data_IF_296401290872
#
_entry.id   IF_296401290872
#
_cell.length_a   1.000
_cell.length_b   1.000
_cell.length_c   1.000
_cell.angle_alpha   90.00
_cell.angle_beta   90.00
_cell.angle_gamma   90.00
#
_symmetry.space_group_name_H-M   'P 1'
#
loop_
_entity.id
_entity.type
_entity.pdbx_description
1 polymer ?
#
# COMPACT_ATOMS: atom_id res chain seq x y z
N UNK A 1 0.78 36.47 78.67
CA UNK A 1 -0.14 36.86 77.51
C UNK A 1 -0.07 36.02 76.57
N UNK A 2 -1.49 35.74 76.28
CA UNK A 2 -1.53 34.65 75.01
C UNK A 2 -0.42 35.07 73.57
N UNK A 3 0.37 34.20 73.07
CA UNK A 3 -0.05 34.03 71.56
C UNK A 3 -0.14 32.66 71.04
N UNK A 4 -0.68 32.43 70.55
CA UNK A 4 -0.97 31.64 69.36
C UNK A 4 0.17 30.71 68.31
N UNK A 5 -0.82 29.63 68.31
CA UNK A 5 -0.35 28.78 67.67
C UNK A 5 -0.44 28.89 66.29
N UNK A 6 0.88 28.79 65.52
CA UNK A 6 1.11 28.46 63.88
C UNK A 6 0.83 27.40 63.51
N UNK A 7 -0.53 27.81 62.31
CA UNK A 7 -0.60 26.46 61.56
C UNK A 7 0.61 25.91 60.48
N UNK A 8 1.40 24.67 61.13
CA UNK A 8 1.96 24.32 60.29
C UNK A 8 1.52 24.43 58.72
N UNK A 9 2.68 24.91 57.94
CA UNK A 9 2.03 24.96 56.27
C UNK A 9 2.24 23.41 56.15
N UNK A 10 1.42 22.78 55.58
CA UNK A 10 1.35 21.11 55.61
C UNK A 10 2.07 21.05 53.44
N UNK A 11 3.20 20.66 53.77
CA UNK A 11 4.03 20.83 52.07
C UNK A 11 3.87 19.40 51.99
N UNK A 12 2.83 19.44 51.36
CA UNK A 12 2.13 18.34 51.02
C UNK A 12 0.79 18.01 49.77
N UNK A 13 1.07 18.64 48.71
CA UNK A 13 -0.04 18.59 47.98
C UNK A 13 0.23 19.18 46.69
N UNK A 14 1.30 19.68 46.14
CA UNK A 14 1.97 19.80 45.09
C UNK A 14 3.16 18.57 44.40
N UNK A 15 2.82 17.62 44.35
CA UNK A 15 3.27 16.67 44.14
C UNK A 15 2.32 15.76 42.67
N UNK A 16 1.47 15.98 42.99
CA UNK A 16 0.44 14.68 42.61
C UNK A 16 -0.93 15.69 41.90
N UNK A 17 -0.21 16.38 40.49
CA UNK A 17 -1.21 17.25 39.72
C UNK A 17 -0.26 16.76 38.48
N UNK A 18 -0.91 15.62 37.41
CA UNK A 18 -0.84 15.47 35.96
C UNK A 18 0.17 15.10 35.35
N UNK A 19 0.92 14.08 35.80
CA UNK A 19 1.48 13.08 34.82
C UNK A 19 0.63 12.15 34.12
N UNK A 20 -0.59 12.00 33.87
CA UNK A 20 -0.92 11.23 32.70
C UNK A 20 -0.07 11.54 31.16
N UNK A 21 -0.17 10.50 30.60
CA UNK A 21 1.08 11.26 29.34
C UNK A 21 0.65 11.90 28.38
N UNK A 22 1.22 13.59 28.60
CA UNK A 22 1.28 14.72 27.83
C UNK A 22 0.50 14.03 26.41
N UNK A 23 -0.61 14.31 25.84
CA UNK A 23 -1.11 14.25 24.24
C UNK A 23 -0.22 14.43 23.75
N UNK A 24 0.21 13.54 23.28
CA UNK A 24 1.99 13.84 22.37
C UNK A 24 0.80 14.94 20.91
N UNK A 25 1.28 16.23 20.90
CA UNK A 25 0.61 17.13 19.82
C UNK A 25 0.70 16.59 18.36
N UNK A 26 -0.34 16.01 18.38
CA UNK A 26 -0.55 15.22 16.90
C UNK A 26 -0.78 16.57 15.48
N UNK A 27 0.33 16.36 14.88
CA UNK A 27 -0.22 17.39 13.38
C UNK A 27 -1.96 16.86 12.65
N UNK A 28 -2.23 17.36 12.06
CA UNK A 28 -3.36 17.07 11.28
C UNK A 28 -2.40 16.47 9.99
N UNK A 29 -3.82 15.46 10.34
CA UNK A 29 -3.92 14.60 9.02
C UNK A 29 -3.70 15.16 7.47
N UNK A 30 -3.00 15.06 6.80
CA UNK A 30 -2.87 15.44 5.37
C UNK A 30 -1.98 14.05 4.80
N UNK A 31 -2.28 14.51 3.12
CA UNK A 31 -1.79 13.53 1.87
C UNK A 31 0.10 14.24 2.21
N UNK A 32 1.17 13.46 2.66
CA UNK A 32 2.40 13.76 2.40
C UNK A 32 2.72 13.17 0.50
N UNK A 33 3.29 14.53 0.03
CA UNK A 33 3.71 14.31 -1.39
C UNK A 33 5.25 14.12 -1.34
N UNK A 34 6.00 13.15 -1.50
CA UNK A 34 7.19 13.12 -1.22
C UNK A 34 8.26 14.48 -2.57
N UNK A 35 8.52 15.21 -2.28
CA UNK A 35 9.12 16.33 -3.59
C UNK A 35 10.38 15.82 -4.38
N UNK A 36 11.17 14.46 -3.47
CA UNK A 36 12.47 14.26 -4.32
C UNK A 36 12.14 12.75 -5.44
N UNK A 37 12.36 12.77 -6.35
CA UNK A 37 12.53 11.78 -7.65
C UNK A 37 12.82 10.11 -6.45
N UNK A 38 11.68 9.48 -7.26
CA UNK A 38 12.14 7.87 -7.02
C UNK A 38 13.39 7.71 -6.83
N UNK A 39 14.14 6.60 -6.09
CA UNK A 39 15.37 6.30 -5.95
C UNK A 39 14.81 4.69 -6.97
N UNK A 40 16.22 5.35 -8.01
CA UNK A 40 16.29 4.32 -9.06
C UNK A 40 17.57 3.49 -8.66
N UNK A 41 17.19 1.65 -8.41
CA UNK A 41 17.65 0.79 -7.48
C UNK A 41 18.54 -0.05 -9.08
N UNK A 42 17.46 0.30 -10.15
CA UNK A 42 17.48 -0.44 -11.39
C UNK A 42 17.73 0.06 -11.88
N UNK A 43 18.76 -0.05 -13.05
CA UNK A 43 18.82 0.55 -14.49
C UNK A 43 17.64 0.04 -15.36
N UNK A 44 17.55 0.67 -16.67
CA UNK A 44 16.43 0.44 -17.37
C UNK A 44 16.77 -0.56 -18.17
N UNK A 45 17.70 -1.04 -18.03
CA UNK A 45 17.98 -2.27 -18.80
C UNK A 45 17.92 -3.38 -17.85
N UNK A 46 18.37 -3.16 -16.75
CA UNK A 46 17.37 -3.99 -15.39
C UNK A 46 16.24 -4.28 -15.58
N UNK A 47 15.13 -2.82 -15.39
CA UNK A 47 13.88 -3.29 -16.08
C UNK A 47 13.50 -3.75 -16.82
N UNK A 48 13.78 -3.43 -18.22
CA UNK A 48 13.68 -3.67 -19.34
C UNK A 48 13.50 -5.75 -19.25
N UNK A 49 14.84 -6.33 -18.74
CA UNK A 49 14.90 -7.19 -18.31
C UNK A 49 13.99 -8.65 -17.63
N UNK A 50 13.60 -7.88 -16.35
CA UNK A 50 12.21 -7.75 -15.85
C UNK A 50 10.99 -8.19 -16.73
N UNK A 51 10.61 -7.00 -17.45
CA UNK A 51 9.62 -7.22 -18.02
C UNK A 51 9.48 -8.49 -18.94
N UNK A 52 10.82 -8.67 -19.86
CA UNK A 52 10.45 -9.35 -20.71
C UNK A 52 10.49 -10.91 -20.36
N UNK A 53 10.95 -11.40 -19.28
CA UNK A 53 10.93 -12.23 -17.96
C UNK A 53 9.57 -12.57 -17.82
N UNK A 54 8.91 -11.37 -16.96
CA UNK A 54 7.58 -11.52 -16.85
C UNK A 54 6.68 -11.81 -18.00
N UNK A 55 7.01 -10.82 -19.16
CA UNK A 55 5.98 -11.54 -20.69
C UNK A 55 5.96 -13.31 -20.71
N UNK A 56 7.43 -13.46 -20.92
CA UNK A 56 7.61 -14.81 -21.22
C UNK A 56 6.95 -15.80 -20.22
N UNK A 57 7.14 -15.30 -18.93
CA UNK A 57 6.29 -16.08 -18.20
C UNK A 57 4.42 -16.25 -18.50
N UNK A 58 4.19 -15.25 -19.02
CA UNK A 58 2.83 -14.97 -18.66
C UNK A 58 2.35 -15.90 -20.45
N UNK A 59 3.35 -15.90 -21.56
CA UNK A 59 2.83 -16.48 -22.74
C UNK A 59 3.19 -18.03 -22.58
N UNK A 60 4.54 -18.57 -22.04
CA UNK A 60 5.04 -19.78 -22.07
C UNK A 60 4.70 -20.44 -20.79
N UNK A 61 4.51 -19.95 -19.77
CA UNK A 61 3.57 -20.94 -18.20
C UNK A 61 2.55 -20.35 -18.52
N UNK A 62 1.91 -19.49 -17.91
CA UNK A 62 0.85 -18.89 -17.64
C UNK A 62 0.67 -18.49 -16.26
N UNK A 63 -0.71 -18.48 -15.78
CA UNK A 63 -1.14 -18.06 -14.38
C UNK A 63 -2.15 -19.67 -14.44
N UNK A 64 -2.22 -19.80 -12.92
CA UNK A 64 -3.65 -20.35 -12.73
C UNK A 64 -4.81 -19.31 -12.30
N UNK A 65 -5.77 -19.61 -12.22
CA UNK A 65 -7.52 -19.02 -11.96
C UNK A 65 -7.89 -19.66 -11.95
N UNK A 66 -8.31 -20.19 -10.23
CA UNK A 66 -9.27 -20.68 -9.65
C UNK A 66 -10.70 -20.03 -9.98
N UNK A 67 -11.06 -19.32 -10.38
CA UNK A 67 -12.36 -18.55 -10.41
C UNK A 67 -13.14 -18.81 -11.86
N UNK A 68 -13.88 -19.81 -12.01
CA UNK A 68 -14.88 -19.75 -13.10
C UNK A 68 -14.99 -18.70 -13.64
N UNK A 69 -15.66 -17.57 -13.50
CA UNK A 69 -16.13 -16.07 -13.98
C UNK A 69 -15.01 -15.68 -14.87
N UNK A 70 -13.09 -15.71 -14.06
CA UNK A 70 -12.28 -14.72 -14.23
C UNK A 70 -11.59 -15.53 -15.64
N UNK A 71 -12.04 -17.22 -15.35
CA UNK A 71 -10.96 -18.03 -16.62
C UNK A 71 -12.33 -17.23 -17.82
N UNK A 72 -13.91 -17.38 -17.63
CA UNK A 72 -14.46 -17.11 -18.92
C UNK A 72 -14.11 -14.83 -19.45
N UNK A 73 -14.11 -14.91 -18.77
CA UNK A 73 -13.40 -13.44 -18.67
C UNK A 73 -12.19 -13.06 -20.17
N UNK A 74 -10.96 -13.82 -19.53
CA UNK A 74 -9.79 -14.19 -19.70
C UNK A 74 -10.31 -14.67 -21.41
N UNK A 75 -10.69 -16.03 -21.54
CA UNK A 75 -11.53 -16.70 -22.73
C UNK A 75 -11.74 -15.63 -23.97
N UNK A 76 -12.58 -14.56 -23.27
CA UNK A 76 -13.58 -13.83 -23.89
C UNK A 76 -12.51 -12.46 -24.71
N UNK A 77 -11.67 -12.37 -23.21
CA UNK A 77 -10.31 -11.16 -23.97
C UNK A 77 -9.53 -12.11 -25.20
N UNK A 78 -9.77 -13.49 -25.45
CA UNK A 78 -8.53 -13.80 -26.68
C UNK A 78 -7.99 -14.78 -25.61
N UNK A 79 -7.58 -14.74 -24.28
CA UNK A 79 -6.50 -15.72 -23.70
C UNK A 79 -6.49 -17.14 -23.83
N UNK A 80 -5.57 -18.02 -24.07
CA UNK A 80 -5.32 -19.27 -24.12
C UNK A 80 -5.73 -20.06 -22.65
N UNK A 81 -7.14 -20.31 -22.35
CA UNK A 81 -7.68 -20.93 -20.85
C UNK A 81 -7.48 -22.88 -21.59
N UNK A 82 -6.83 -23.35 -20.55
CA UNK A 82 -7.18 -24.84 -20.07
C UNK A 82 -8.23 -24.85 -18.98
N UNK A 83 -9.10 -24.95 -18.99
CA UNK A 83 -10.50 -25.44 -18.19
C UNK A 83 -10.03 -26.88 -16.86
N UNK A 84 -8.94 -28.07 -17.76
CA UNK A 84 -8.52 -28.80 -16.85
C UNK A 84 -8.09 -28.52 -15.67
N UNK A 85 -6.62 -27.66 -16.44
CA UNK A 85 -6.14 -27.29 -15.26
C UNK A 85 -6.19 -25.84 -14.54
N UNK A 86 -7.02 -25.19 -15.06
CA UNK A 86 -7.29 -23.32 -14.78
C UNK A 86 -6.24 -23.15 -14.93
N UNK A 87 -5.28 -23.19 -16.16
CA UNK A 87 -4.32 -21.92 -16.10
C UNK A 87 -4.81 -21.50 -17.36
N UNK A 88 -4.05 -20.24 -17.20
CA UNK A 88 -4.30 -19.24 -18.42
C UNK A 88 -3.41 -18.79 -19.02
N UNK A 89 -2.92 -18.47 -20.25
CA UNK A 89 -1.96 -17.84 -21.03
C UNK A 89 -2.27 -16.69 -21.89
N UNK A 90 -1.38 -15.87 -21.74
CA UNK A 90 -1.59 -14.44 -21.92
C UNK A 90 -0.83 -14.16 -22.79
N UNK A 91 -0.99 -13.06 -24.44
CA UNK A 91 -0.05 -12.74 -25.21
C UNK A 91 0.27 -11.69 -24.70
N UNK A 92 1.29 -10.88 -24.90
CA UNK A 92 2.41 -9.74 -24.73
C UNK A 92 1.52 -9.04 -25.11
N UNK A 93 0.44 -9.15 -26.60
CA UNK A 93 0.04 -7.98 -27.53
C UNK A 93 -1.40 -7.80 -26.67
N UNK A 94 -1.77 -8.19 -25.47
CA UNK A 94 -3.17 -8.09 -24.94
C UNK A 94 -2.53 -7.75 -23.59
N UNK A 95 -1.36 -7.65 -22.95
CA UNK A 95 -1.24 -7.35 -21.88
C UNK A 95 -0.90 -5.91 -22.25
N UNK A 96 -0.37 -5.33 -23.44
CA UNK A 96 0.53 -4.03 -23.74
C UNK A 96 -1.21 -2.88 -24.13
N UNK A 97 -1.99 -3.99 -24.64
CA UNK A 97 -3.60 -3.16 -25.04
C UNK A 97 -4.36 -2.71 -23.62
N UNK A 98 -4.31 -3.84 -22.41
CA UNK A 98 -5.00 -3.51 -21.47
C UNK A 98 -4.16 -2.64 -20.70
N UNK A 99 -2.68 -2.36 -20.84
CA UNK A 99 -1.96 -1.04 -20.08
C UNK A 99 -2.66 -0.16 -20.23
N UNK A 100 -2.56 0.17 -22.11
CA UNK A 100 -3.17 1.57 -22.14
C UNK A 100 -4.28 2.04 -22.26
N UNK A 101 -5.93 0.71 -21.63
CA UNK A 101 -6.89 1.20 -21.04
C UNK A 101 -6.60 1.70 -19.32
N UNK A 102 -5.58 1.64 -18.72
CA UNK A 102 -5.45 1.59 -17.41
C UNK A 102 -4.82 3.44 -16.95
N UNK A 103 -5.77 3.69 -16.03
CA UNK A 103 -5.18 5.60 -15.59
C UNK A 103 -4.32 5.61 -14.88
N UNK A 104 -3.25 6.71 -14.71
CA UNK A 104 -2.25 6.76 -14.03
C UNK A 104 -2.39 7.04 -12.67
N UNK A 105 -3.35 7.29 -12.42
CA UNK A 105 -4.26 7.47 -10.91
C UNK A 105 -5.28 8.02 -10.55
N UNK A 106 -6.21 6.97 -9.30
CA UNK A 106 -7.03 7.35 -9.33
C UNK A 106 -7.18 8.33 -7.77
N UNK A 107 -8.27 8.91 -7.45
CA UNK A 107 -8.54 9.23 -6.95
C UNK A 107 -9.33 8.77 -5.34
N UNK A 108 -8.88 7.71 -4.96
CA UNK A 108 -10.04 7.04 -3.31
C UNK A 108 -10.46 7.94 -2.40
N UNK A 109 -11.84 7.54 -2.69
CA UNK A 109 -13.15 8.45 -1.81
C UNK A 109 -12.92 8.02 -0.28
N UNK A 110 -12.70 8.47 0.42
CA UNK A 110 -12.66 8.40 2.04
C UNK A 110 -14.25 6.90 2.33
#
# INVERSE_FOLDING_TARGET
MRGMTEPRRKRGTERTSNRGPSAIPQLPTRRVTNPYPPMALLSADQIEAIHEASMHILENFGIEVMSPRALTLFEKAGAAVDHASMNVRIDRGMVAEALKTTRPAYLLTP
#
